data_IF_101425902662
#
_entry.id   IF_101425902662
#
_cell.length_a   1.000
_cell.length_b   1.000
_cell.length_c   1.000
_cell.angle_alpha   90.00
_cell.angle_beta   90.00
_cell.angle_gamma   90.00
#
_symmetry.space_group_name_H-M   'P 1'
#
loop_
_entity.id
_entity.type
_entity.pdbx_description
1 polymer ?
#
# COMPACT_ATOMS: atom_id res chain seq x y z
N UNK A 1 -7.31 -72.13 -9.61
CA UNK A 1 -7.92 -71.23 -9.40
C UNK A 1 -7.20 -69.75 -8.52
N UNK A 2 -6.70 -69.42 -9.56
CA UNK A 2 -6.23 -67.73 -9.13
C UNK A 2 -7.30 -67.31 -8.37
N UNK A 3 -7.21 -65.97 -7.86
CA UNK A 3 -8.20 -64.76 -7.50
C UNK A 3 -7.67 -64.23 -6.58
N UNK A 4 -7.58 -62.58 -6.67
CA UNK A 4 -7.48 -61.39 -5.97
C UNK A 4 -6.23 -60.89 -4.58
N UNK A 5 -5.32 -60.32 -5.49
CA UNK A 5 -4.79 -59.11 -4.61
C UNK A 5 -5.74 -58.73 -4.34
N UNK A 6 -5.76 -58.10 -2.86
CA UNK A 6 -6.11 -57.14 -1.92
C UNK A 6 -5.11 -56.90 -1.01
N UNK A 7 -3.61 -56.44 -1.12
CA UNK A 7 -3.21 -55.75 0.24
C UNK A 7 -2.25 -54.86 -0.06
N UNK A 8 -3.20 -53.31 -0.88
CA UNK A 8 -2.40 -52.20 -0.99
C UNK A 8 -3.53 -51.17 -0.70
N UNK A 9 -4.11 -51.17 0.60
CA UNK A 9 -4.74 -50.25 1.21
C UNK A 9 -5.08 -50.34 2.48
N UNK A 10 -3.80 -49.74 3.25
CA UNK A 10 -3.97 -48.96 4.61
C UNK A 10 -2.72 -48.45 5.20
N UNK A 11 -2.17 -47.46 4.78
CA UNK A 11 -0.95 -46.53 5.53
C UNK A 11 -1.20 -45.06 5.60
N UNK A 12 -2.55 -44.64 5.55
CA UNK A 12 -2.38 -43.06 5.58
C UNK A 12 -4.00 -42.58 6.10
N UNK A 13 -4.27 -43.13 7.25
CA UNK A 13 -6.00 -42.45 7.88
C UNK A 13 -5.04 -41.75 8.78
N UNK A 14 -4.07 -41.29 9.34
CA UNK A 14 -4.16 -40.22 10.30
C UNK A 14 -3.18 -39.07 9.83
N UNK A 15 -3.93 -38.57 8.66
CA UNK A 15 -3.90 -37.11 8.79
C UNK A 15 -5.35 -36.35 8.89
N UNK A 16 -5.62 -35.28 9.49
CA UNK A 16 -7.08 -34.92 9.87
C UNK A 16 -7.64 -34.10 8.23
N UNK A 17 -8.36 -34.60 8.29
CA UNK A 17 -9.26 -34.06 6.51
C UNK A 17 -9.03 -32.44 6.18
N UNK A 18 -9.44 -31.91 7.27
CA UNK A 18 -9.84 -29.81 7.68
C UNK A 18 -8.61 -29.52 6.71
N UNK A 19 -7.47 -30.04 6.27
CA UNK A 19 -6.81 -29.31 5.09
C UNK A 19 -7.20 -29.68 3.49
N UNK A 20 -8.21 -30.49 2.59
CA UNK A 20 -8.56 -30.34 1.55
C UNK A 20 -9.22 -29.57 1.71
N UNK A 21 -8.93 -28.73 1.27
CA UNK A 21 -9.72 -27.86 -0.17
C UNK A 21 -10.77 -28.30 -0.96
N UNK A 22 -11.85 -28.10 -0.95
CA UNK A 22 -12.83 -28.76 -1.46
C UNK A 22 -13.54 -28.22 -2.64
N UNK A 23 -12.89 -27.49 -3.27
CA UNK A 23 -13.26 -26.71 -4.53
C UNK A 23 -13.87 -27.88 -5.65
N UNK A 24 -15.56 -27.77 -5.51
CA UNK A 24 -16.43 -28.50 -6.58
C UNK A 24 -16.28 -28.16 -7.80
N UNK A 25 -15.27 -27.60 -8.30
CA UNK A 25 -14.74 -26.71 -9.98
C UNK A 25 -14.43 -28.16 -10.70
N UNK A 26 -15.21 -28.01 -11.62
CA UNK A 26 -14.83 -29.01 -13.01
C UNK A 26 -12.98 -28.73 -13.07
N UNK A 27 -12.64 -29.95 -13.58
CA UNK A 27 -11.30 -29.61 -14.13
C UNK A 27 -10.81 -29.03 -14.91
N UNK A 28 -9.77 -27.43 -14.83
CA UNK A 28 -10.02 -26.57 -16.11
C UNK A 28 -10.53 -25.57 -15.91
N UNK A 29 -11.40 -25.16 -14.60
CA UNK A 29 -12.60 -23.94 -13.86
C UNK A 29 -11.41 -22.93 -13.70
N UNK A 30 -10.88 -21.85 -13.79
CA UNK A 30 -10.47 -20.88 -12.90
C UNK A 30 -10.76 -20.88 -11.28
N UNK A 31 -9.65 -21.21 -10.95
CA UNK A 31 -9.16 -20.95 -9.63
C UNK A 31 -10.23 -19.75 -8.45
N UNK A 32 -10.98 -19.82 -8.01
CA UNK A 32 -11.90 -18.56 -7.08
C UNK A 32 -11.17 -17.93 -6.23
N UNK A 33 -10.86 -16.93 -6.18
CA UNK A 33 -10.55 -15.94 -5.52
C UNK A 33 -11.35 -15.98 -4.14
N UNK A 34 -11.50 -16.38 -2.90
CA UNK A 34 -12.00 -15.62 -1.48
C UNK A 34 -11.96 -14.21 -1.32
N UNK A 35 -12.55 -13.45 -1.20
CA UNK A 35 -12.10 -12.26 -0.72
C UNK A 35 -11.07 -11.56 0.03
N UNK A 36 -10.69 -12.64 1.16
CA UNK A 36 -9.34 -12.36 1.82
C UNK A 36 -8.28 -12.64 1.50
N UNK A 37 -8.35 -13.82 0.44
CA UNK A 37 -6.49 -14.43 -0.27
C UNK A 37 -6.56 -13.43 -1.28
N UNK A 38 -6.83 -12.47 -1.62
CA UNK A 38 -6.49 -11.53 -2.24
C UNK A 38 -5.40 -10.80 -1.35
N UNK A 39 -4.18 -9.94 -2.74
CA UNK A 39 -3.44 -9.23 -2.25
C UNK A 39 -4.20 -8.23 -1.53
N UNK A 40 -3.32 -7.78 -0.15
CA UNK A 40 -3.74 -6.01 0.42
C UNK A 40 -3.44 -5.68 -0.63
N UNK A 41 -4.03 -3.85 -0.34
CA UNK A 41 -3.88 -2.89 -1.22
C UNK A 41 -1.92 -2.44 -1.19
N UNK A 42 -1.91 -2.42 0.10
CA UNK A 42 -0.44 -2.17 0.40
C UNK A 42 0.73 -3.21 -0.28
N UNK A 43 0.27 -4.24 -0.49
CA UNK A 43 1.44 -5.34 -0.97
C UNK A 43 1.21 -4.59 -2.86
N UNK A 44 -0.31 -4.60 -3.57
CA UNK A 44 -0.02 -4.46 -4.55
C UNK A 44 0.78 -2.96 -5.36
N UNK A 45 0.77 -1.82 -4.17
CA UNK A 45 1.37 -0.52 -4.09
C UNK A 45 3.13 -1.38 -4.33
N UNK A 46 3.31 -1.71 -2.98
CA UNK A 46 4.93 -2.21 -2.92
C UNK A 46 5.41 -2.65 -4.24
N UNK A 47 4.21 -4.24 -4.59
CA UNK A 47 4.90 -5.01 -6.19
C UNK A 47 4.67 -3.57 -7.16
N UNK A 48 4.45 -2.93 -7.32
CA UNK A 48 4.19 -1.72 -8.88
C UNK A 48 5.46 -1.19 -8.66
N UNK A 49 5.43 -0.68 -6.95
CA UNK A 49 6.78 0.37 -6.98
C UNK A 49 7.79 -0.71 -6.65
N UNK A 50 8.49 -1.59 -6.62
CA UNK A 50 9.57 -2.52 -6.86
C UNK A 50 9.91 -2.48 -5.31
N UNK A 51 9.14 -2.08 -4.39
CA UNK A 51 9.78 -2.05 -3.05
C UNK A 51 9.68 -3.43 -2.24
N UNK A 52 8.83 -4.47 -2.70
CA UNK A 52 8.78 -5.82 -2.81
C UNK A 52 10.23 -6.32 -2.17
N UNK A 53 10.53 -6.83 -1.20
CA UNK A 53 11.61 -7.94 -1.27
C UNK A 53 11.39 -9.17 -2.06
N UNK A 54 12.55 -9.79 -2.95
CA UNK A 54 12.49 -10.68 -3.68
C UNK A 54 11.52 -12.19 -3.35
N UNK A 55 11.51 -12.49 -1.60
CA UNK A 55 10.38 -13.82 -1.81
C UNK A 55 9.07 -13.36 -1.95
N UNK A 56 8.96 -11.82 -1.41
CA UNK A 56 7.45 -11.40 -1.43
C UNK A 56 6.97 -11.09 -2.89
N UNK A 57 8.20 -10.59 -3.75
CA UNK A 57 7.50 -10.27 -4.83
C UNK A 57 7.54 -11.43 -5.98
N UNK A 58 7.81 -12.47 -5.53
CA UNK A 58 7.86 -13.87 -6.30
C UNK A 58 6.68 -14.52 -6.27
N UNK A 59 6.30 -14.23 -4.63
CA UNK A 59 4.69 -15.22 -4.47
C UNK A 59 3.69 -13.86 -5.17
N UNK A 60 3.94 -12.48 -4.69
CA UNK A 60 2.61 -11.93 -5.45
C UNK A 60 3.12 -12.37 -6.78
N UNK A 61 4.22 -12.38 -7.83
CA UNK A 61 4.09 -12.60 -8.87
C UNK A 61 3.06 -13.83 -9.17
N UNK A 62 3.50 -14.81 -8.66
CA UNK A 62 2.82 -15.87 -8.88
C UNK A 62 1.27 -15.69 -8.74
N UNK A 63 0.93 -15.02 -7.76
CA UNK A 63 -0.60 -14.97 -7.22
C UNK A 63 -1.22 -14.08 -8.22
N UNK A 64 -0.50 -12.88 -8.43
CA UNK A 64 -0.69 -12.12 -10.14
C UNK A 64 -1.14 -13.50 -11.69
N UNK A 65 -0.88 -14.53 -11.48
CA UNK A 65 -0.38 -15.29 -12.43
C UNK A 65 -2.08 -15.99 -12.56
N UNK A 66 -2.48 -16.50 -11.35
CA UNK A 66 -3.60 -17.15 -10.74
C UNK A 66 -4.87 -16.21 -10.77
N UNK A 67 -4.52 -15.02 -10.78
CA UNK A 67 -5.53 -13.78 -9.75
C UNK A 67 -5.76 -12.45 -10.95
N UNK A 68 -7.08 -12.59 -11.82
CA UNK A 68 -7.12 -11.59 -13.00
C UNK A 68 -7.66 -10.62 -12.11
N UNK A 69 -8.18 -10.15 -10.68
CA UNK A 69 -8.90 -9.47 -9.85
C UNK A 69 -7.41 -8.94 -9.59
N UNK A 70 -6.72 -9.49 -8.66
CA UNK A 70 -5.36 -8.62 -8.48
C UNK A 70 -4.25 -7.98 -9.47
N UNK A 71 -4.38 -8.62 -10.78
CA UNK A 71 -3.57 -8.13 -12.25
C UNK A 71 -4.06 -6.92 -12.43
N UNK A 72 -5.40 -6.71 -12.81
CA UNK A 72 -6.35 -5.75 -13.00
C UNK A 72 -6.11 -4.58 -12.07
N UNK A 73 -5.98 -4.81 -10.34
CA UNK A 73 -5.82 -3.44 -9.85
C UNK A 73 -4.27 -3.02 -9.69
N UNK A 74 -2.99 -4.30 -10.16
CA UNK A 74 -1.39 -3.73 -10.30
C UNK A 74 -1.62 -3.06 -11.43
N UNK A 75 -2.41 -3.03 -12.91
CA UNK A 75 -2.21 -2.44 -13.97
C UNK A 75 -3.13 -0.72 -13.41
N UNK A 76 -4.35 -0.78 -12.77
CA UNK A 76 -4.40 0.19 -12.59
C UNK A 76 -3.65 1.40 -11.30
N UNK A 77 -3.04 0.92 -10.74
CA UNK A 77 -2.18 1.13 -9.98
C UNK A 77 -0.74 1.72 -11.24
N UNK A 78 -0.39 1.00 -11.46
CA UNK A 78 0.53 1.06 -12.28
C UNK A 78 0.67 2.68 -13.57
N UNK A 79 -0.79 2.20 -13.78
CA UNK A 79 -1.58 3.60 -14.75
C UNK A 79 -1.91 4.96 -14.14
N UNK A 80 -1.98 4.76 -12.67
CA UNK A 80 -1.55 6.01 -11.16
C UNK A 80 -0.18 6.32 -11.47
N UNK A 81 0.71 5.58 -11.51
CA UNK A 81 1.80 5.86 -11.21
C UNK A 81 2.76 6.37 -12.42
N UNK A 82 2.04 6.11 -13.43
CA UNK A 82 2.36 6.58 -14.55
C UNK A 82 1.79 8.08 -15.18
N UNK A 83 0.77 8.38 -14.81
CA UNK A 83 0.18 9.57 -14.72
C UNK A 83 1.03 10.76 -13.95
N UNK A 84 1.38 10.22 -12.47
CA UNK A 84 2.37 10.98 -11.17
C UNK A 84 3.57 11.22 -12.26
N UNK A 85 4.37 10.52 -12.91
CA UNK A 85 5.63 10.62 -13.01
C UNK A 85 4.90 11.49 -14.61
N UNK A 86 4.60 11.48 -15.41
CA UNK A 86 4.49 12.21 -16.46
C UNK A 86 3.55 13.81 -15.86
N UNK A 87 3.25 13.90 -15.07
CA UNK A 87 3.18 15.37 -14.28
C UNK A 87 3.84 15.94 -13.81
N UNK A 88 4.39 17.19 -14.08
CA UNK A 88 5.00 18.50 -14.34
C UNK A 88 6.16 18.63 -13.11
N UNK A 89 7.34 18.35 -13.66
CA UNK A 89 8.34 18.44 -11.95
C UNK A 89 7.47 19.55 -11.14
N UNK A 90 7.66 19.15 -10.18
CA UNK A 90 7.12 20.32 -9.16
C UNK A 90 8.50 21.28 -9.06
N UNK A 91 7.94 22.84 -9.44
CA UNK A 91 9.19 23.81 -9.10
C UNK A 91 9.33 24.35 -7.91
N UNK A 92 10.37 24.56 -7.10
CA UNK A 92 10.51 24.92 -5.84
C UNK A 92 10.25 26.68 -6.24
N UNK A 93 9.16 27.06 -5.84
CA UNK A 93 9.66 28.39 -5.68
C UNK A 93 10.60 29.42 -5.01
N UNK A 94 11.24 30.22 -5.68
CA UNK A 94 12.64 31.10 -5.48
C UNK A 94 12.79 31.73 -4.27
N UNK A 95 11.58 31.93 -3.81
CA UNK A 95 11.46 32.39 -2.17
C UNK A 95 11.49 31.52 -1.40
N UNK A 96 11.22 30.31 -1.35
CA UNK A 96 11.36 29.17 -0.95
C UNK A 96 13.05 28.63 -0.73
N UNK A 97 13.55 28.67 -1.62
CA UNK A 97 14.96 27.87 -2.10
C UNK A 97 15.59 29.36 -1.90
N UNK A 98 15.36 30.70 -2.13
CA UNK A 98 15.95 32.06 -0.91
C UNK A 98 15.83 31.91 0.50
N UNK A 99 14.96 31.75 0.85
CA UNK A 99 14.67 31.50 2.36
C UNK A 99 15.72 30.14 3.00
N UNK A 100 15.69 28.84 2.35
CA UNK A 100 16.32 27.42 2.72
C UNK A 100 17.93 27.52 2.29
N UNK A 101 18.40 28.36 1.41
CA UNK A 101 19.55 29.14 1.52
C UNK A 101 20.56 29.39 2.40
N UNK A 102 19.44 30.35 3.37
CA UNK A 102 19.93 31.25 4.69
C UNK A 102 19.87 30.37 5.75
N UNK A 103 19.60 28.76 5.59
CA UNK A 103 19.27 28.00 7.17
C UNK A 103 21.24 28.10 8.07
N UNK A 104 21.54 27.74 6.77
CA UNK A 104 23.22 27.85 7.03
C UNK A 104 23.46 29.11 8.16
N UNK A 105 23.35 30.03 7.50
CA UNK A 105 23.43 31.61 8.54
C UNK A 105 23.02 31.70 8.75
N UNK A 106 21.30 31.35 9.25
CA UNK A 106 20.49 31.72 10.23
C UNK A 106 21.36 31.29 11.67
N UNK A 107 21.68 32.26 12.92
CA UNK A 107 21.98 32.09 13.81
C UNK A 107 21.05 31.83 14.45
N UNK A 108 20.82 30.48 15.03
CA UNK A 108 20.01 30.02 16.05
C UNK A 108 20.16 30.95 17.26
N UNK A 109 19.33 31.98 17.28
CA UNK A 109 18.87 33.13 18.27
C UNK A 109 18.27 32.34 19.11
N UNK A 110 18.43 31.34 19.72
CA UNK A 110 17.52 30.42 21.11
C UNK A 110 18.27 29.64 21.36
N UNK A 111 19.80 30.05 22.14
CA UNK A 111 20.41 28.91 23.22
C UNK A 111 19.97 29.79 24.93
N UNK A 112 19.25 30.14 24.82
CA UNK A 112 18.69 30.94 25.63
C UNK A 112 17.32 30.10 26.30
N UNK A 113 17.47 28.64 26.27
CA UNK A 113 16.41 28.38 27.49
C UNK A 113 16.05 29.35 28.55
N UNK A 114 14.81 29.96 28.53
CA UNK A 114 14.36 31.69 29.50
C UNK A 114 14.16 29.68 30.90
N UNK A 115 15.00 29.30 31.92
CA UNK A 115 15.48 29.04 33.48
C UNK A 115 13.34 29.29 33.40
N UNK A 116 12.86 28.21 33.83
CA UNK A 116 11.26 28.37 34.58
C UNK A 116 10.97 29.48 35.28
N UNK A 117 10.24 30.36 34.85
CA UNK A 117 9.41 31.16 35.40
C UNK A 117 9.17 32.52 35.09
N UNK A 118 8.09 32.78 33.66
CA UNK A 118 6.65 33.80 33.59
C UNK A 118 6.55 33.66 32.43
N UNK A 119 4.98 33.21 32.49
CA UNK A 119 3.86 33.65 31.76
C UNK A 119 3.72 33.51 30.43
N UNK A 120 3.24 32.52 29.46
CA UNK A 120 2.72 32.20 28.24
C UNK A 120 2.33 33.15 27.27
N UNK A 121 3.02 34.18 26.37
CA UNK A 121 1.91 34.79 25.89
C UNK A 121 1.25 33.81 24.78
N UNK A 122 -0.42 34.17 24.71
CA UNK A 122 -1.40 33.28 24.25
C UNK A 122 -1.10 33.30 22.52
N UNK A 123 -0.34 32.34 21.76
CA UNK A 123 0.04 32.58 20.02
C UNK A 123 -0.87 31.58 19.50
N UNK A 124 -2.48 31.44 19.93
CA UNK A 124 -3.48 30.92 19.50
C UNK A 124 -4.55 31.57 18.11
N UNK A 125 -3.77 32.79 17.66
CA UNK A 125 -4.50 33.60 17.13
C UNK A 125 -4.54 33.44 15.48
N UNK A 126 -3.06 33.47 14.96
CA UNK A 126 -2.96 33.27 13.39
C UNK A 126 -2.43 32.50 12.35
N UNK A 127 -3.27 31.30 12.75
CA UNK A 127 -3.09 30.06 11.20
C UNK A 127 -4.25 29.54 11.32
N UNK A 128 -4.98 30.61 10.50
CA UNK A 128 -6.14 30.17 8.81
C UNK A 128 -6.93 31.42 8.87
N UNK A 129 -5.93 32.22 7.87
CA UNK A 129 -6.99 33.19 6.93
C UNK A 129 -6.98 32.21 5.46
N UNK A 130 -7.78 31.31 5.29
CA UNK A 130 -7.93 30.94 4.37
C UNK A 130 -9.19 31.36 4.10
N UNK A 131 -9.22 32.18 2.98
CA UNK A 131 -10.63 32.72 2.55
C UNK A 131 -11.61 31.95 2.10
N UNK A 132 -12.60 32.89 2.59
CA UNK A 132 -14.10 32.20 2.24
C UNK A 132 -14.04 32.30 0.91
N UNK A 133 -14.50 30.59 0.43
CA UNK A 133 -15.27 30.32 -1.02
C UNK A 133 -16.48 30.96 -0.89
N UNK A 134 -17.10 32.01 -1.45
CA UNK A 134 -18.54 32.12 -1.54
C UNK A 134 -19.44 31.48 -2.09
N UNK A 135 -20.64 31.23 -0.99
CA UNK A 135 -21.40 30.53 -1.21
C UNK A 135 -22.23 31.16 -2.24
N UNK A 136 -22.73 31.27 -3.48
CA UNK A 136 -23.19 31.62 -4.30
C UNK A 136 -24.60 30.85 -4.76
N UNK A 137 -25.58 31.42 -3.95
CA UNK A 137 -26.80 30.90 -4.08
C UNK A 137 -27.57 31.67 -4.90
N UNK A 138 -27.77 30.55 -6.02
CA UNK A 138 -29.27 30.17 -6.99
C UNK A 138 -29.06 31.53 -7.68
N UNK A 139 -29.52 31.27 -8.83
CA UNK A 139 -31.20 31.08 -9.40
C UNK A 139 -31.67 29.47 -9.61
#
# INVERSE_FOLDING_TARGET
MADRGQVFRRAFSWLPSQFASQSNAPVGAPRQFGSTEHLSTEAIAAFVDGELRMTAHLRAAHHLSLCPQCAAEVEDQSRARAALRDSHPIQIPSTLLGMLSQIPYSRLDNAAWPDDDAGAPDMSGHLADGGAHDRRKRR
#
